data_IF_899222571983
#
_entry.id   IF_899222571983
#
_cell.length_a   1.000
_cell.length_b   1.000
_cell.length_c   1.000
_cell.angle_alpha   90.00
_cell.angle_beta   90.00
_cell.angle_gamma   90.00
#
_symmetry.space_group_name_H-M   'P 1'
#
loop_
_entity.id
_entity.type
_entity.pdbx_description
1 polymer ?
#
# COMPACT_ATOMS: atom_id res chain seq x y z
N UNK A 1 -19.61 -16.66 -1.16
CA UNK A 1 -18.39 -15.86 -0.92
C UNK A 1 -17.68 -15.20 -1.50
N UNK A 2 -17.68 -14.03 -2.61
CA UNK A 2 -16.53 -13.40 -2.92
C UNK A 2 -15.39 -13.53 -2.08
N UNK A 3 -14.31 -14.86 -2.55
CA UNK A 3 -12.67 -14.60 -2.47
C UNK A 3 -12.42 -12.92 -2.65
N UNK A 4 -11.84 -12.01 -1.76
CA UNK A 4 -11.22 -10.65 -1.78
C UNK A 4 -9.50 -10.97 -1.66
N UNK A 5 -9.38 -11.64 -2.72
CA UNK A 5 -7.88 -12.37 -2.89
C UNK A 5 -6.93 -11.31 -3.23
N UNK A 6 -7.51 -10.16 -3.89
CA UNK A 6 -6.84 -9.08 -4.10
C UNK A 6 -6.18 -7.81 -3.28
N UNK A 7 -4.93 -7.42 -3.74
CA UNK A 7 -4.10 -6.29 -3.21
C UNK A 7 -3.80 -5.08 -3.67
N UNK A 8 -4.49 -3.90 -3.04
CA UNK A 8 -4.58 -2.97 -3.89
C UNK A 8 -3.13 -2.40 -3.74
N UNK A 9 -2.14 -1.32 -4.75
CA UNK A 9 -0.88 -0.93 -4.68
C UNK A 9 -1.34 0.34 -5.02
N UNK A 10 -0.97 1.25 -3.66
CA UNK A 10 -0.86 2.90 -4.39
C UNK A 10 0.63 3.38 -4.34
N UNK A 11 1.17 3.95 -5.26
CA UNK A 11 2.08 4.67 -5.96
C UNK A 11 2.72 5.80 -6.59
N UNK A 12 3.45 6.42 -6.53
CA UNK A 12 3.95 7.88 -7.45
C UNK A 12 3.89 7.25 -8.54
N UNK A 13 3.07 7.19 -9.56
CA UNK A 13 3.58 6.46 -11.28
C UNK A 13 4.35 7.18 -11.78
N UNK A 14 4.41 9.02 -11.91
CA UNK A 14 5.70 9.34 -12.55
C UNK A 14 7.33 8.68 -12.17
N UNK A 15 7.25 8.53 -10.60
CA UNK A 15 8.52 8.43 -10.21
C UNK A 15 8.79 6.89 -10.21
N UNK A 16 8.22 6.12 -9.35
CA UNK A 16 8.22 4.92 -8.63
C UNK A 16 7.65 3.55 -9.49
N UNK A 17 7.13 4.05 -10.91
CA UNK A 17 6.45 2.57 -11.76
C UNK A 17 7.72 1.58 -11.98
N UNK A 18 9.04 1.98 -11.62
CA UNK A 18 9.92 1.14 -11.83
C UNK A 18 9.77 0.23 -10.79
N UNK A 19 9.60 0.63 -9.54
CA UNK A 19 9.78 -0.69 -8.34
C UNK A 19 8.27 -1.12 -8.16
N UNK A 20 6.92 -0.56 -9.50
CA UNK A 20 5.69 -1.31 -9.04
C UNK A 20 6.02 -2.81 -10.49
N UNK A 21 7.06 -2.15 -11.14
CA UNK A 21 7.44 -3.46 -12.42
C UNK A 21 8.15 -4.33 -11.42
N UNK A 22 8.94 -4.10 -10.98
CA UNK A 22 9.45 -5.03 -9.94
C UNK A 22 8.39 -6.12 -9.45
N UNK A 23 7.79 -5.35 -8.83
CA UNK A 23 6.54 -6.14 -7.81
C UNK A 23 5.61 -7.34 -9.11
N UNK A 24 5.32 -6.66 -9.84
CA UNK A 24 5.33 -7.67 -11.07
C UNK A 24 5.80 -8.72 -11.55
N UNK A 25 7.32 -8.51 -11.59
CA UNK A 25 8.25 -9.32 -11.51
C UNK A 25 8.42 -10.80 -10.28
N UNK A 26 8.22 -10.35 -9.29
CA UNK A 26 7.93 -10.88 -8.44
C UNK A 26 6.76 -11.76 -8.12
N UNK A 27 5.60 -10.96 -8.21
CA UNK A 27 4.24 -12.09 -9.19
C UNK A 27 4.35 -13.23 -9.37
N UNK A 28 5.19 -12.58 -11.04
CA UNK A 28 5.06 -13.86 -11.78
C UNK A 28 5.67 -15.49 -11.33
N UNK A 29 6.94 -14.80 -10.41
CA UNK A 29 7.78 -15.98 -9.90
C UNK A 29 6.82 -16.78 -8.65
N UNK A 30 6.00 -15.99 -7.76
CA UNK A 30 5.51 -16.66 -6.48
C UNK A 30 3.95 -16.24 -6.35
N UNK A 31 3.30 -16.27 -7.22
CA UNK A 31 1.78 -16.29 -6.85
C UNK A 31 1.40 -15.51 -6.28
N UNK A 32 1.59 -13.86 -6.44
CA UNK A 32 1.03 -12.62 -5.45
C UNK A 32 0.01 -12.01 -6.48
N UNK A 33 -1.25 -11.93 -6.19
CA UNK A 33 -2.11 -11.55 -6.79
C UNK A 33 -2.52 -10.02 -6.25
N UNK A 34 -1.32 -8.84 -7.45
CA UNK A 34 -0.99 -7.75 -6.90
C UNK A 34 -2.31 -7.24 -8.04
N UNK A 35 -3.37 -6.50 -7.38
CA UNK A 35 -4.51 -6.01 -8.18
C UNK A 35 -3.60 -4.03 -8.76
N UNK A 36 -3.22 -4.33 -9.50
CA UNK A 36 -2.75 -2.36 -9.71
C UNK A 36 -3.66 -1.88 -10.36
N UNK A 37 -3.22 -0.29 -9.90
CA UNK A 37 -3.89 0.90 -10.15
C UNK A 37 -2.75 1.97 -10.81
N UNK A 38 -2.69 1.71 -12.35
CA UNK A 38 -1.88 2.98 -12.68
C UNK A 38 -2.94 3.99 -12.62
N UNK A 39 -3.14 5.28 -11.69
CA UNK A 39 -4.14 6.44 -12.37
C UNK A 39 -3.68 7.20 -13.55
N UNK A 40 -2.06 7.13 -14.13
CA UNK A 40 -2.11 7.43 -15.52
C UNK A 40 -2.31 6.73 -16.74
N UNK A 41 -2.32 5.52 -16.62
CA UNK A 41 -3.22 4.40 -17.61
C UNK A 41 -4.75 4.74 -18.26
N UNK A 42 -5.45 5.48 -17.08
CA UNK A 42 -6.65 6.08 -17.14
C UNK A 42 -6.39 7.73 -17.71
N UNK A 43 -5.38 8.15 -17.62
CA UNK A 43 -4.92 9.73 -17.77
C UNK A 43 -5.07 10.23 -18.84
N UNK A 44 -5.18 9.48 -20.17
CA UNK A 44 -5.01 10.02 -21.99
C UNK A 44 -6.03 10.89 -22.22
N UNK A 45 -7.07 12.03 -20.60
CA UNK A 45 -7.59 13.08 -21.52
C UNK A 45 -8.04 13.88 -20.13
N UNK A 46 -8.02 15.20 -20.70
CA UNK A 46 -7.53 16.63 -19.87
C UNK A 46 -8.25 17.05 -19.06
N UNK A 47 -9.47 16.17 -18.78
CA UNK A 47 -10.59 17.22 -18.02
C UNK A 47 -11.24 16.34 -16.59
N UNK A 48 -11.59 17.01 -16.11
CA UNK A 48 -11.74 17.17 -14.14
C UNK A 48 -13.16 16.07 -14.04
N UNK A 49 -13.70 16.07 -15.07
CA UNK A 49 -15.05 15.12 -15.52
C UNK A 49 -14.64 13.78 -14.93
N UNK A 50 -13.03 13.56 -14.66
CA UNK A 50 -12.39 12.20 -14.88
C UNK A 50 -12.14 11.79 -13.55
N UNK A 51 -11.91 12.84 -12.74
CA UNK A 51 -11.40 12.56 -11.40
C UNK A 51 -12.83 11.62 -10.51
N UNK A 52 -13.51 12.07 -11.03
CA UNK A 52 -14.89 11.41 -9.96
C UNK A 52 -14.91 9.99 -10.39
N UNK A 53 -14.67 9.67 -11.64
CA UNK A 53 -15.04 8.58 -12.21
C UNK A 53 -14.23 7.32 -11.96
N UNK A 54 -12.42 7.84 -12.42
CA UNK A 54 -11.49 7.46 -11.41
C UNK A 54 -11.57 6.85 -10.25
N UNK A 55 -11.88 7.98 -9.45
CA UNK A 55 -11.95 7.87 -7.85
C UNK A 55 -13.31 6.73 -7.70
N UNK A 56 -14.49 6.22 -8.58
CA UNK A 56 -15.51 5.47 -8.58
C UNK A 56 -15.20 4.29 -8.68
N UNK A 57 -14.18 3.68 -9.38
CA UNK A 57 -13.43 2.71 -10.12
C UNK A 57 -12.42 2.33 -9.27
N UNK A 58 -11.72 3.12 -8.63
CA UNK A 58 -10.54 2.97 -7.44
C UNK A 58 -11.35 2.40 -6.40
N UNK A 59 -12.65 2.78 -5.93
CA UNK A 59 -13.53 2.62 -5.23
C UNK A 59 -14.53 1.46 -5.00
N UNK A 60 -14.70 1.27 -6.40
CA UNK A 60 -15.10 -0.28 -6.52
C UNK A 60 -13.97 -1.59 -6.29
N UNK A 61 -13.01 -1.04 -7.02
CA UNK A 61 -11.74 -1.92 -6.66
C UNK A 61 -10.69 -2.53 -5.32
N UNK A 62 -11.14 -1.08 -4.59
CA UNK A 62 -10.37 -1.18 -3.04
C UNK A 62 -11.60 -1.80 -2.10
N UNK A 63 -13.04 -1.81 -2.87
CA UNK A 63 -14.09 -2.92 -2.39
C UNK A 63 -13.64 -4.30 -2.41
N UNK A 64 -13.25 -5.05 -4.04
CA UNK A 64 -12.37 -6.02 -4.02
C UNK A 64 -11.54 -6.56 -3.34
N UNK A 65 -10.59 -5.65 -2.80
CA UNK A 65 -9.03 -5.88 -2.12
C UNK A 65 -9.33 -6.08 -0.90
N UNK A 66 -8.28 -7.38 -0.10
CA UNK A 66 -8.00 -7.53 1.08
C UNK A 66 -7.05 -6.68 1.81
N UNK A 67 -6.36 -6.42 0.96
CA UNK A 67 -4.89 -5.33 1.74
C UNK A 67 -4.78 -4.31 0.96
N UNK A 68 -4.32 -3.07 1.47
CA UNK A 68 -3.71 -2.16 0.41
C UNK A 68 -2.36 -1.98 0.84
N UNK A 69 -1.59 -1.55 0.21
CA UNK A 69 0.08 -1.69 0.49
C UNK A 69 0.63 0.04 -0.74
N UNK A 70 1.16 0.68 0.48
CA UNK A 70 1.29 1.91 -0.30
C UNK A 70 2.81 2.02 -0.11
N UNK A 71 3.40 2.21 -2.04
CA UNK A 71 5.44 2.62 -1.93
C UNK A 71 5.35 4.17 -1.73
N UNK A 72 6.00 4.20 -0.74
CA UNK A 72 6.71 5.69 0.00
C UNK A 72 7.87 5.72 -1.20
N UNK A 73 8.28 6.32 -2.09
CA UNK A 73 9.08 7.33 -2.25
C UNK A 73 9.23 8.75 -2.02
N UNK A 74 9.82 9.50 -3.24
CA UNK A 74 10.29 11.03 -2.54
C UNK A 74 9.43 11.57 -2.77
N UNK A 75 8.43 11.00 -3.34
CA UNK A 75 8.09 12.50 -3.56
C UNK A 75 5.99 12.41 -3.35
N UNK A 76 6.06 10.91 -2.81
CA UNK A 76 4.99 10.53 -2.53
C UNK A 76 3.72 11.49 -1.27
N UNK A 77 4.58 11.70 -0.33
CA UNK A 77 4.00 12.62 0.27
C UNK A 77 3.35 14.14 0.00
N UNK A 78 3.52 14.70 -1.29
CA UNK A 78 3.37 15.83 -2.22
C UNK A 78 2.05 15.54 -3.10
N UNK A 79 2.01 14.35 -3.19
CA UNK A 79 0.55 13.29 -3.67
C UNK A 79 -0.44 13.68 -3.06
N UNK A 80 -1.34 14.52 -2.86
CA UNK A 80 -2.46 14.74 -1.85
C UNK A 80 -4.02 14.37 -2.95
N UNK A 81 -4.08 14.35 -4.33
CA UNK A 81 -5.02 13.95 -4.61
C UNK A 81 -5.94 13.29 -5.03
N UNK A 82 -4.47 12.59 -5.30
CA UNK A 82 -5.35 10.55 -5.44
C UNK A 82 -4.88 9.62 -4.28
N UNK A 83 -3.32 10.09 -3.86
CA UNK A 83 -2.90 8.76 -2.92
C UNK A 83 -3.41 9.14 -1.59
N UNK A 84 -3.62 10.30 -0.81
CA UNK A 84 -4.41 10.45 -0.19
C UNK A 84 -5.89 9.88 0.39
N UNK A 85 -6.44 10.02 -1.51
CA UNK A 85 -8.15 9.95 -1.01
C UNK A 85 -8.10 8.28 -1.12
N UNK A 86 -7.18 7.00 -1.32
CA UNK A 86 -6.99 6.30 -1.29
C UNK A 86 -6.50 5.81 0.10
N UNK A 87 -5.81 6.54 0.41
CA UNK A 87 -5.28 6.64 2.12
C UNK A 87 -6.61 6.65 3.10
N UNK A 88 -7.37 7.43 2.84
CA UNK A 88 -8.65 7.91 3.60
C UNK A 88 -9.83 6.79 3.42
N UNK A 89 -10.09 6.03 2.05
CA UNK A 89 -10.12 5.24 1.67
C UNK A 89 -10.51 3.58 2.68
N UNK A 90 -9.06 3.75 2.28
CA UNK A 90 -8.70 2.78 3.26
C UNK A 90 -8.80 2.66 4.47
N UNK A 91 -8.16 3.52 5.17
CA UNK A 91 -8.92 3.68 6.62
C UNK A 91 -10.31 4.01 6.85
N UNK A 92 -11.19 4.52 6.29
CA UNK A 92 -12.49 4.54 6.49
C UNK A 92 -13.00 2.58 6.09
N UNK A 93 -12.22 1.78 5.71
CA UNK A 93 -12.89 0.64 5.51
C UNK A 93 -12.38 -0.40 6.13
N UNK A 94 -11.82 0.23 6.99
CA UNK A 94 -10.50 -0.26 7.85
C UNK A 94 -10.00 -1.70 7.17
N UNK A 95 -9.54 -1.24 6.21
CA UNK A 95 -8.55 -2.30 5.40
C UNK A 95 -7.05 -2.11 6.18
N UNK A 96 -6.42 -3.31 6.15
CA UNK A 96 -5.09 -3.97 6.77
C UNK A 96 -4.00 -3.11 5.74
N UNK A 97 -3.33 -1.90 6.31
CA UNK A 97 -2.37 -1.40 5.48
C UNK A 97 -1.24 -1.56 5.76
N UNK A 98 -0.20 -1.90 4.42
CA UNK A 98 1.29 -2.07 4.70
C UNK A 98 1.78 -0.77 3.82
N UNK A 99 2.83 0.05 4.68
CA UNK A 99 3.28 1.09 3.68
C UNK A 99 5.07 0.86 3.14
N UNK A 100 5.46 0.42 2.09
CA UNK A 100 6.83 0.00 1.90
C UNK A 100 7.58 1.19 1.35
N UNK A 101 8.61 1.76 2.56
CA UNK A 101 9.40 2.33 2.16
C UNK A 101 10.84 2.37 0.56
N UNK A 102 10.42 2.77 0.18
CA UNK A 102 11.49 2.86 -0.92
C UNK A 102 13.13 3.23 -1.04
N UNK A 103 13.29 3.81 0.05
CA UNK A 103 14.81 4.00 0.85
C UNK A 103 15.16 3.02 1.77
N UNK A 104 14.41 1.63 1.51
CA UNK A 104 15.12 0.64 2.54
C UNK A 104 14.66 0.54 4.01
N UNK A 105 14.24 1.89 4.17
CA UNK A 105 13.46 2.06 6.00
C UNK A 105 12.78 0.87 6.09
N UNK A 106 13.15 0.26 7.08
CA UNK A 106 12.43 -0.75 8.14
C UNK A 106 11.32 -0.21 9.17
N UNK A 107 11.00 1.24 8.92
CA UNK A 107 10.25 2.32 10.29
C UNK A 107 9.45 3.36 9.43
N UNK A 108 8.40 4.02 9.95
CA UNK A 108 7.90 5.28 9.29
C UNK A 108 8.75 5.96 9.32
N UNK A 109 8.74 6.59 7.67
CA UNK A 109 9.55 8.17 7.23
C UNK A 109 8.78 8.95 7.10
N UNK A 110 9.08 10.06 8.10
CA UNK A 110 8.01 11.05 8.49
C UNK A 110 8.30 12.13 7.84
N UNK A 111 9.11 11.77 7.09
CA UNK A 111 9.71 13.11 5.56
C UNK A 111 9.16 12.38 4.36
N UNK A 112 8.98 11.46 4.02
CA UNK A 112 8.25 11.04 2.80
C UNK A 112 6.59 10.46 3.01
N UNK A 113 6.46 10.06 4.26
CA UNK A 113 4.64 9.18 4.38
C UNK A 113 4.01 10.36 4.84
N UNK A 114 2.82 10.31 3.75
CA UNK A 114 1.89 11.28 3.97
C UNK A 114 1.50 11.49 5.47
N UNK A 115 0.88 12.34 6.18
CA UNK A 115 0.62 12.83 6.96
C UNK A 115 -0.81 11.75 7.69
N UNK A 116 -1.16 11.49 6.91
CA UNK A 116 -2.58 10.13 7.02
C UNK A 116 -2.30 9.53 7.19
N UNK A 117 -1.32 8.91 6.34
CA UNK A 117 -0.34 7.43 6.95
C UNK A 117 0.33 7.16 7.83
N UNK A 118 0.82 8.29 8.56
CA UNK A 118 1.92 8.34 9.71
C UNK A 118 1.02 7.95 10.78
N UNK A 119 -0.58 8.64 10.88
CA UNK A 119 -1.64 7.97 12.15
C UNK A 119 -2.29 6.65 12.04
N UNK A 120 -2.57 6.24 10.94
CA UNK A 120 -2.75 5.20 10.36
C UNK A 120 -2.09 3.78 11.20
N UNK A 121 -2.93 2.45 11.21
CA UNK A 121 -2.92 1.52 11.56
C UNK A 121 -2.36 1.02 10.12
N UNK A 122 -0.47 1.65 10.19
CA UNK A 122 -0.09 0.11 9.12
C UNK A 122 1.14 -0.13 9.52
N UNK A 123 1.68 -0.93 9.05
CA UNK A 123 2.93 -1.49 9.38
C UNK A 123 4.10 -0.65 8.34
N UNK A 124 5.02 -0.05 8.24
CA UNK A 124 6.07 -0.05 8.03
C UNK A 124 7.23 -1.29 7.60
N UNK A 125 7.55 -1.06 6.21
CA UNK A 125 8.82 -2.39 5.82
C UNK A 125 9.06 -1.68 4.76
N UNK A 126 10.67 -2.18 4.57
CA UNK A 126 12.19 -2.10 3.63
C UNK A 126 11.25 -2.93 2.24
N UNK A 127 11.60 -2.13 1.01
CA UNK A 127 11.51 -2.57 0.02
C UNK A 127 12.29 -3.58 -0.47
N UNK A 128 11.83 -5.30 -0.26
CA UNK A 128 12.17 -6.33 -0.76
C UNK A 128 11.08 -7.41 -0.96
N UNK A 129 11.16 -8.45 -1.70
CA UNK A 129 10.12 -9.14 -2.04
C UNK A 129 9.68 -10.05 -0.36
N UNK A 130 10.96 -10.80 -0.15
CA UNK A 130 10.59 -11.49 1.10
C UNK A 130 9.67 -10.54 2.36
N UNK A 131 10.47 -9.58 3.00
CA UNK A 131 9.43 -8.80 3.90
C UNK A 131 8.37 -8.61 3.48
N UNK A 132 7.89 -7.80 2.30
CA UNK A 132 6.59 -8.36 1.62
C UNK A 132 5.64 -9.41 2.07
N UNK A 133 5.98 -10.44 1.38
CA UNK A 133 5.27 -11.42 1.66
C UNK A 133 5.09 -11.64 3.08
N UNK A 134 5.99 -11.53 3.63
CA UNK A 134 5.90 -11.65 5.30
C UNK A 134 4.56 -11.07 5.75
N UNK A 135 4.73 -9.37 5.23
CA UNK A 135 3.91 -8.48 5.59
C UNK A 135 2.66 -9.04 5.31
N UNK A 136 2.04 -9.46 3.91
CA UNK A 136 1.06 -9.60 3.55
C UNK A 136 0.38 -10.69 4.05
N UNK A 137 1.30 -11.52 4.55
CA UNK A 137 0.61 -13.20 5.00
C UNK A 137 0.46 -12.62 6.63
N UNK A 138 0.67 -12.11 7.33
CA UNK A 138 0.84 -11.87 8.94
C UNK A 138 0.51 -10.51 9.43
N UNK A 139 0.42 -9.25 8.35
CA UNK A 139 -0.26 -8.19 9.18
C UNK A 139 -1.63 -8.47 8.87
N UNK A 140 -2.51 -8.69 8.18
CA UNK A 140 -4.09 -8.73 8.36
C UNK A 140 -4.42 -9.56 9.42
N UNK A 141 -3.98 -10.26 9.93
CA UNK A 141 -4.13 -10.52 11.17
C UNK A 141 -4.09 -9.87 12.14
N UNK A 142 -2.55 -9.31 12.11
CA UNK A 142 -2.31 -8.30 13.16
C UNK A 142 -3.05 -7.22 13.17
N UNK A 143 -3.29 -6.63 12.43
CA UNK A 143 -4.31 -5.48 12.00
C UNK A 143 -5.75 -5.76 12.93
N UNK A 144 -6.26 -6.68 12.41
CA UNK A 144 -7.52 -7.14 13.14
C UNK A 144 -7.52 -7.10 14.52
N UNK A 145 -6.70 -7.65 14.87
CA UNK A 145 -6.34 -7.91 16.42
C UNK A 145 -6.20 -6.62 17.33
N UNK A 146 -4.94 -5.52 16.28
CA UNK A 146 -4.91 -4.06 16.83
C UNK A 146 -5.80 -3.12 17.17
N UNK A 147 -6.93 -3.11 15.76
CA UNK A 147 -8.31 -2.56 15.35
C UNK A 147 -8.81 -2.37 16.37
N UNK A 148 -9.41 -4.09 16.83
CA UNK A 148 -10.44 -4.73 18.51
C UNK A 148 -9.38 -3.80 19.48
N UNK A 149 -8.12 -4.20 19.38
CA UNK A 149 -7.87 -3.16 20.65
C UNK A 149 -8.50 -2.04 20.74
N UNK A 150 -8.62 -1.13 19.55
CA UNK A 150 -8.43 0.35 19.47
C UNK A 150 -7.02 0.85 19.59
N UNK A 151 -5.98 0.23 19.01
CA UNK A 151 -4.95 0.85 18.87
C UNK A 151 -4.40 1.50 17.25
N UNK A 152 -3.75 2.36 17.33
CA UNK A 152 -3.43 3.28 16.31
C UNK A 152 -2.14 3.48 16.11
N UNK A 153 -1.70 4.04 14.57
CA UNK A 153 -0.28 4.31 14.62
C UNK A 153 0.87 3.86 13.95
N UNK A 154 2.14 3.84 13.55
CA UNK A 154 2.71 2.91 13.04
C UNK A 154 3.48 1.94 13.58
N UNK A 155 3.52 0.69 12.65
CA UNK A 155 3.85 -0.24 13.29
C UNK A 155 5.00 -1.32 12.64
N UNK A 156 6.38 -1.73 13.03
CA UNK A 156 7.35 -1.88 12.21
C UNK A 156 7.88 -3.84 12.60
N UNK A 157 8.38 -4.23 12.15
CA UNK A 157 8.82 -5.45 12.57
C UNK A 157 9.88 -5.77 13.36
N UNK A 158 10.65 -6.21 14.27
CA UNK A 158 11.69 -6.14 14.59
C UNK A 158 12.92 -6.82 13.50
N UNK A 159 14.41 -6.57 14.02
CA UNK A 159 15.15 -7.37 13.39
C UNK A 159 15.42 -8.34 13.44
N UNK A 160 15.03 -9.67 14.08
CA UNK A 160 14.92 -11.03 14.55
C UNK A 160 13.83 -11.17 13.05
N UNK A 161 12.71 -10.06 12.98
CA UNK A 161 12.27 -10.99 11.50
C UNK A 161 13.09 -10.53 9.97
N UNK A 162 14.02 -9.59 10.18
CA UNK A 162 14.45 -9.19 8.77
C UNK A 162 16.11 -10.53 8.69
N UNK A 163 16.75 -10.50 9.98
CA UNK A 163 16.99 -11.51 9.91
C UNK A 163 17.32 -13.06 9.45
N UNK A 164 15.57 -13.66 10.04
CA UNK A 164 15.02 -14.53 9.51
C UNK A 164 14.95 -15.05 7.80
N UNK A 165 14.44 -13.76 7.66
CA UNK A 165 14.13 -13.91 6.07
C UNK A 165 15.51 -13.57 5.27
N UNK A 166 16.59 -13.03 5.97
CA UNK A 166 18.35 -13.43 4.78
C UNK A 166 18.49 -11.68 4.84
N UNK A 167 17.43 -10.58 5.49
CA UNK A 167 17.88 -9.01 5.26
C UNK A 167 18.50 -7.87 5.86
#
# INVERSE_FOLDING_TARGET
MTYRNKTFVSFDGDNDMHYYRLMQAWHQNDDFDFNFYNAHDINTARDSSQETSIKAQLAERMRNSKLFVLLVGERTRYLTKFVQWEIDQAISRSLPMIVVNLNARRSMDSLRCPTTAQNALAVHISFNAAIMQHAMDNWPTSHEKLSREGKFGPYYYQDDVYTRLGL
#
